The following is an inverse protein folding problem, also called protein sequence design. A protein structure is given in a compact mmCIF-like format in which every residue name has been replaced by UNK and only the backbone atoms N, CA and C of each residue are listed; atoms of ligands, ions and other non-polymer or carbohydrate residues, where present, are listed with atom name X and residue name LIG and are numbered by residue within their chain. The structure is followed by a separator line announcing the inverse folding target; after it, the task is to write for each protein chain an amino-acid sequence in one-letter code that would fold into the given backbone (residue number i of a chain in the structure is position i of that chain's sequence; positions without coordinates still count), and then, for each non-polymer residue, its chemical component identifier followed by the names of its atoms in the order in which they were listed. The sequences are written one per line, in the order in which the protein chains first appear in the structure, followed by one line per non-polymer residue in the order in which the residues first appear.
data_IF_896854759813
#
_entry.id   IF_896854759813
#
_cell.length_a   1.000
_cell.length_b   1.000
_cell.length_c   1.000
_cell.angle_alpha   90.00
_cell.angle_beta   90.00
_cell.angle_gamma   90.00
#
_symmetry.space_group_name_H-M   'P 1'
#
loop_
_entity.id
_entity.type
_entity.pdbx_description
1 polymer ?
#
# COMPACT_ATOMS: atom_id res chain seq x y z
N UNK A 1 -22.50 10.74 4.40
CA UNK A 1 -22.19 10.28 3.20
C UNK A 1 -20.64 10.55 2.60
N UNK A 2 -20.24 12.00 2.99
CA UNK A 2 -18.67 12.08 3.31
C UNK A 2 -17.22 11.53 3.99
N UNK A 3 -18.00 10.82 5.26
CA UNK A 3 -16.72 10.46 6.35
C UNK A 3 -16.55 8.92 5.80
N UNK A 4 -17.96 8.74 4.68
CA UNK A 4 -17.76 6.94 4.13
C UNK A 4 -16.79 7.24 3.58
N UNK A 5 -16.43 8.12 2.52
CA UNK A 5 -15.68 8.39 0.84
C UNK A 5 -14.71 8.57 1.70
N UNK A 6 -14.21 9.05 3.13
CA UNK A 6 -13.02 9.52 3.31
C UNK A 6 -12.56 8.37 4.04
N UNK A 7 -13.22 7.81 5.16
CA UNK A 7 -12.82 6.17 5.85
C UNK A 7 -11.98 5.15 4.58
N UNK A 8 -13.33 5.27 3.59
CA UNK A 8 -12.47 4.32 2.46
C UNK A 8 -11.27 4.69 1.44
N UNK A 9 -11.20 5.68 1.62
CA UNK A 9 -9.42 6.29 1.08
C UNK A 9 -8.56 6.61 2.23
N UNK A 10 -8.93 6.07 3.62
CA UNK A 10 -8.27 5.65 4.29
C UNK A 10 -7.80 3.85 3.79
N UNK A 11 -8.73 3.52 4.29
CA UNK A 11 -8.61 1.85 4.21
C UNK A 11 -7.71 1.64 2.78
N UNK A 12 -7.47 2.34 1.77
CA UNK A 12 -7.10 1.82 0.52
C UNK A 12 -5.72 2.07 0.71
N UNK A 13 -5.80 4.04 1.34
CA UNK A 13 -4.11 4.25 1.26
C UNK A 13 -3.36 3.04 2.38
N UNK A 14 -4.08 2.51 3.51
CA UNK A 14 -3.04 1.79 4.33
C UNK A 14 -2.47 0.28 3.58
N UNK A 15 -3.60 0.38 2.89
CA UNK A 15 -3.23 -0.74 1.92
C UNK A 15 -1.93 -0.56 1.12
N UNK A 16 -2.19 0.31 0.41
CA UNK A 16 -0.99 0.87 -0.58
C UNK A 16 0.06 0.56 0.51
N UNK A 17 0.14 1.58 1.79
CA UNK A 17 0.88 1.62 2.26
C UNK A 17 2.39 0.59 3.19
N UNK A 18 1.35 -0.31 2.99
CA UNK A 18 1.77 -1.69 3.87
C UNK A 18 2.48 -2.41 2.76
N UNK A 19 1.38 -2.41 1.61
CA UNK A 19 2.18 -3.08 0.32
C UNK A 19 3.91 -2.48 0.16
N UNK A 20 3.67 -1.03 0.01
CA UNK A 20 5.01 -0.69 -0.12
C UNK A 20 6.21 -0.99 0.60
N UNK A 21 5.86 -0.52 2.30
CA UNK A 21 6.91 -0.89 2.99
C UNK A 21 6.97 -2.51 3.51
N UNK A 22 6.50 -3.29 3.15
CA UNK A 22 6.59 -4.50 3.04
C UNK A 22 7.46 -4.99 1.67
N UNK A 23 7.45 -4.79 0.82
CA UNK A 23 8.06 -4.97 -0.51
C UNK A 23 9.30 -4.50 -0.25
N UNK A 24 9.69 -3.14 0.16
CA UNK A 24 10.86 -1.99 0.17
C UNK A 24 11.55 -2.34 1.47
N UNK A 25 11.37 -2.25 2.58
CA UNK A 25 11.91 -2.50 4.08
C UNK A 25 11.76 -4.01 4.28
N UNK A 26 10.83 -4.30 4.52
CA UNK A 26 11.02 -6.27 4.40
C UNK A 26 11.83 -7.11 3.40
N UNK A 27 11.41 -6.26 2.25
CA UNK A 27 12.15 -7.36 0.99
C UNK A 27 11.55 -8.21 0.38
N UNK A 28 10.03 -8.38 0.76
CA UNK A 28 9.36 -9.49 0.22
C UNK A 28 8.69 -9.12 -1.21
N UNK A 29 9.25 -10.05 -2.04
CA UNK A 29 8.46 -10.06 -3.41
C UNK A 29 6.97 -9.32 -3.86
N UNK A 30 6.74 -8.78 -4.58
CA UNK A 30 4.84 -8.59 -5.21
C UNK A 30 4.19 -9.70 -5.00
N UNK A 31 4.79 -10.63 -5.27
CA UNK A 31 4.13 -11.68 -5.58
C UNK A 31 3.86 -12.43 -4.43
N UNK A 32 4.72 -12.71 -3.30
CA UNK A 32 4.25 -13.27 -2.29
C UNK A 32 3.06 -12.25 -1.29
N UNK A 33 3.08 -10.92 -1.69
CA UNK A 33 2.26 -9.92 -1.07
C UNK A 33 1.06 -10.16 -1.49
N UNK A 34 1.04 -10.33 -2.94
CA UNK A 34 -0.13 -10.50 -3.51
C UNK A 34 -0.76 -12.05 -3.26
N UNK A 35 0.05 -13.03 -3.14
CA UNK A 35 -0.53 -14.18 -2.74
C UNK A 35 -1.54 -13.88 -1.40
N UNK A 36 0.05 -13.66 -0.59
CA UNK A 36 -0.81 -13.66 0.71
C UNK A 36 -2.29 -12.76 0.97
N UNK A 37 -2.24 -10.89 0.00
CA UNK A 37 -3.87 -10.34 0.05
C UNK A 37 -4.31 -11.21 -0.67
N UNK A 38 -4.38 -11.99 -1.37
CA UNK A 38 -5.43 -12.61 -2.25
C UNK A 38 -6.03 -11.69 -3.65
N UNK A 39 -4.58 -11.01 -4.04
CA UNK A 39 -5.10 -9.70 -4.93
C UNK A 39 -4.05 -10.28 -6.29
N UNK A 40 -4.31 -9.70 -7.40
CA UNK A 40 -4.10 -10.31 -8.67
C UNK A 40 -2.72 -9.19 -8.70
N UNK A 41 -1.26 -9.72 -10.10
CA UNK A 41 -0.07 -9.19 -9.47
C UNK A 41 -0.05 -7.87 -10.39
N UNK A 42 -0.83 -6.94 -11.13
CA UNK A 42 -0.93 -6.16 -11.61
C UNK A 42 -1.93 -5.33 -10.23
N UNK A 43 -3.01 -5.73 -9.56
CA UNK A 43 -3.58 -4.98 -8.19
C UNK A 43 -2.00 -4.59 -7.19
N UNK A 44 -1.66 -5.67 -6.86
CA UNK A 44 -0.35 -5.59 -5.65
C UNK A 44 0.45 -4.60 -6.33
N UNK A 45 1.34 -4.35 -7.86
CA UNK A 45 1.91 -3.69 -8.71
C UNK A 45 1.74 -1.80 -8.47
N UNK A 46 0.40 -1.96 -8.59
CA UNK A 46 -0.44 -0.81 -8.08
C UNK A 46 -0.18 -0.23 -7.12
N UNK A 47 -1.01 -1.20 -6.27
CA UNK A 47 -0.89 -1.02 -4.53
C UNK A 47 0.52 -0.76 -4.09
N UNK A 48 1.87 -0.94 -4.72
CA UNK A 48 2.99 -0.45 -4.02
C UNK A 48 3.30 0.56 -4.42
N UNK A 49 3.22 0.97 -5.96
CA UNK A 49 3.27 2.72 -6.51
C UNK A 49 2.65 3.42 -6.23
N UNK A 50 1.06 3.13 -5.84
CA UNK A 50 0.77 4.39 -5.03
C UNK A 50 1.10 4.28 -3.65
N UNK A 51 1.52 3.70 -2.60
CA UNK A 51 2.29 3.60 -1.25
C UNK A 51 3.41 4.47 -1.47
N UNK A 52 4.34 4.15 -2.75
CA UNK A 52 5.46 5.01 -2.55
C UNK A 52 4.90 6.66 -3.10
N UNK A 53 4.19 6.48 -4.14
CA UNK A 53 3.51 7.98 -4.10
C UNK A 53 3.20 8.91 -3.36
N UNK A 54 2.45 7.98 -2.47
CA UNK A 54 1.91 8.71 -0.65
C UNK A 54 3.00 8.93 -0.08
N UNK A 55 4.20 8.20 0.70
CA UNK A 55 5.32 8.31 1.01
C UNK A 55 5.94 9.41 0.38
N UNK A 56 6.39 9.41 -0.97
CA UNK A 56 6.89 10.90 -1.09
C UNK A 56 6.10 12.20 -1.23
N UNK A 57 5.03 12.18 -1.37
CA UNK A 57 4.24 13.39 -0.98
C UNK A 57 4.29 13.81 0.16
N UNK A 58 3.68 13.37 1.19
CA UNK A 58 3.38 13.29 2.61
C UNK A 58 4.78 13.60 3.60
N UNK A 59 5.83 12.73 2.71
CA UNK A 59 6.87 12.70 3.60
C UNK A 59 6.92 11.69 5.07
N UNK A 60 5.88 10.59 4.81
CA UNK A 60 5.57 9.67 6.02
C UNK A 60 6.54 8.59 6.08
N UNK A 61 6.96 8.09 6.91
CA UNK A 61 7.92 7.20 7.08
C UNK A 61 7.51 6.05 8.30
N UNK A 62 7.74 4.50 7.69
CA UNK A 62 7.06 3.46 8.77
C UNK A 62 8.02 3.68 9.98
N UNK A 63 7.36 4.04 10.73
CA UNK A 63 8.13 4.09 12.38
C UNK A 63 8.28 2.87 12.64
N UNK A 64 10.09 2.09 13.02
CA UNK A 64 10.21 1.16 13.36
C UNK A 64 11.19 1.85 14.85
#
# INVERSE_FOLDING_TARGET
MEKALEEANDVSRAKNLISFWTNRELGISGKEIADYFGVSSPAISYSIKQGEKYVRQNDVNLLF
#
